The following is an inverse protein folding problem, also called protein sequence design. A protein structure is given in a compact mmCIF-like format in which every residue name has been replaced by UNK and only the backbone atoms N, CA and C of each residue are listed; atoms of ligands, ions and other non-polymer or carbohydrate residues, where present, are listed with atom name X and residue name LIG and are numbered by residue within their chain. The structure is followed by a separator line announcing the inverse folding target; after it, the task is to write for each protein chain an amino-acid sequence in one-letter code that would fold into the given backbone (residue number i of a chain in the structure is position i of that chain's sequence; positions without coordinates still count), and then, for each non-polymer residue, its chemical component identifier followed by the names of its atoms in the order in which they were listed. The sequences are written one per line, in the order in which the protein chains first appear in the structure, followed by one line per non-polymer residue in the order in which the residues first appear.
data_IF_996814119990
#
_entry.id   IF_996814119990
#
_cell.length_a   1.000
_cell.length_b   1.000
_cell.length_c   1.000
_cell.angle_alpha   90.00
_cell.angle_beta   90.00
_cell.angle_gamma   90.00
#
_symmetry.space_group_name_H-M   'P 1'
#
loop_
_entity.id
_entity.type
_entity.pdbx_description
1 polymer ?
#
# COMPACT_ATOMS: atom_id res chain seq x y z
N UNK A 1 1.39 31.56 11.80
CA UNK A 1 2.00 31.03 12.73
C UNK A 1 0.53 30.10 12.66
N UNK A 2 -0.02 28.98 12.34
CA UNK A 2 -0.58 28.15 11.85
C UNK A 2 -0.29 26.89 12.48
N UNK A 3 -0.16 26.24 13.46
CA UNK A 3 0.64 24.95 13.89
C UNK A 3 -0.87 23.99 13.61
N UNK A 4 -1.29 23.49 12.32
CA UNK A 4 -2.42 22.96 11.89
C UNK A 4 -2.09 20.98 12.75
N UNK A 5 -2.24 20.90 14.67
CA UNK A 5 -2.42 19.59 15.07
C UNK A 5 -3.42 18.48 14.26
N UNK A 6 -2.63 17.32 13.47
CA UNK A 6 -3.17 16.59 12.57
C UNK A 6 -4.03 15.52 13.25
N UNK A 7 -4.53 15.42 14.84
CA UNK A 7 -4.98 14.48 15.64
C UNK A 7 -6.33 14.63 15.23
N UNK A 8 -6.91 16.22 15.03
CA UNK A 8 -8.48 16.09 14.69
C UNK A 8 -9.39 15.69 13.49
N UNK A 9 -8.74 14.68 12.90
CA UNK A 9 -9.46 14.54 11.78
C UNK A 9 -9.58 12.71 11.59
N UNK A 10 -8.83 12.14 12.65
CA UNK A 10 -9.04 10.89 12.39
C UNK A 10 -9.64 9.99 13.13
N UNK A 11 -10.17 10.40 14.30
CA UNK A 11 -10.92 9.95 15.47
C UNK A 11 -12.13 9.31 14.64
N UNK A 12 -13.01 10.58 13.95
CA UNK A 12 -14.57 11.02 13.95
C UNK A 12 -14.84 9.51 12.65
N UNK A 13 -13.65 9.49 11.34
CA UNK A 13 -13.44 8.61 10.51
C UNK A 13 -13.95 7.09 11.28
N UNK A 14 -12.92 6.76 12.22
CA UNK A 14 -13.27 5.43 12.84
C UNK A 14 -14.36 5.05 13.00
N UNK A 15 -15.13 5.87 14.08
CA UNK A 15 -16.63 5.80 14.60
C UNK A 15 -18.12 5.04 13.39
N UNK A 16 -17.73 5.86 12.52
CA UNK A 16 -18.60 5.73 11.25
C UNK A 16 -18.62 4.56 10.25
N UNK A 17 -17.38 3.64 10.23
CA UNK A 17 -16.98 2.29 9.69
C UNK A 17 -17.81 0.98 10.35
N UNK A 18 -18.17 0.30 9.19
CA UNK A 18 -18.73 -0.82 9.68
C UNK A 18 -17.98 -1.34 10.19
N UNK A 19 -18.14 -2.71 11.19
CA UNK A 19 -17.25 -3.64 12.12
C UNK A 19 -16.81 -4.62 10.94
N UNK A 20 -17.22 -4.71 10.15
CA UNK A 20 -16.67 -5.56 9.03
C UNK A 20 -15.50 -4.91 7.90
N UNK A 21 -15.71 -3.47 7.65
CA UNK A 21 -14.96 -2.88 6.31
C UNK A 21 -13.75 -2.59 7.30
N UNK A 22 -12.59 -3.21 6.17
CA UNK A 22 -10.91 -3.06 7.15
C UNK A 22 -10.79 -1.82 6.61
N UNK A 23 -9.69 -0.70 6.80
CA UNK A 23 -9.09 0.30 6.11
C UNK A 23 -7.94 0.52 5.95
N UNK A 24 -7.49 0.82 4.60
CA UNK A 24 -6.00 1.63 4.52
C UNK A 24 -5.89 3.13 4.46
N UNK A 25 -4.88 3.08 4.95
CA UNK A 25 -4.75 4.33 5.51
C UNK A 25 -3.10 5.03 4.73
N UNK A 26 -3.51 5.40 3.48
CA UNK A 26 -2.10 5.68 2.87
C UNK A 26 -1.62 7.42 3.45
N UNK A 27 -0.34 7.15 3.48
CA UNK A 27 0.57 8.23 3.87
C UNK A 27 1.49 9.18 2.96
N UNK A 28 1.96 8.50 1.88
CA UNK A 28 2.30 9.10 0.60
C UNK A 28 3.87 9.48 1.22
N UNK A 29 4.79 8.67 2.23
CA UNK A 29 5.59 9.04 2.51
C UNK A 29 6.00 10.47 3.24
N UNK A 30 4.63 10.89 4.00
CA UNK A 30 4.42 12.23 4.63
C UNK A 30 4.59 11.97 6.08
N UNK A 31 4.96 11.42 6.90
CA UNK A 31 5.00 10.80 8.30
C UNK A 31 6.62 10.95 8.94
N UNK A 32 6.76 11.56 9.57
CA UNK A 32 7.94 11.31 10.67
C UNK A 32 7.75 9.42 11.15
N UNK A 33 9.23 9.22 11.72
CA UNK A 33 9.62 8.17 12.40
C UNK A 33 8.37 8.13 13.46
N UNK A 34 8.43 9.06 14.71
CA UNK A 34 7.80 9.41 15.40
C UNK A 34 6.37 9.16 15.29
N UNK A 35 6.03 10.00 14.39
CA UNK A 35 4.12 10.00 13.68
C UNK A 35 3.68 8.43 13.05
N UNK A 36 4.75 8.15 12.43
CA UNK A 36 4.38 7.05 11.87
C UNK A 36 3.97 5.90 13.52
N UNK A 37 4.99 5.83 13.99
CA UNK A 37 4.81 4.55 15.53
C UNK A 37 3.63 5.37 16.11
N UNK A 38 3.08 6.26 16.65
CA UNK A 38 2.41 6.65 17.26
C UNK A 38 0.75 6.29 16.51
N UNK A 39 0.98 6.75 14.97
CA UNK A 39 -0.15 5.64 14.41
C UNK A 39 -0.13 4.40 14.04
N UNK A 40 0.71 3.49 13.82
CA UNK A 40 1.11 2.06 14.29
C UNK A 40 0.27 1.56 15.37
N UNK A 41 0.46 2.40 16.55
CA UNK A 41 0.10 1.94 17.91
C UNK A 41 -1.32 2.02 18.19
N UNK A 42 -1.98 3.20 17.54
CA UNK A 42 -3.48 3.52 17.59
C UNK A 42 -4.20 2.56 16.80
N UNK A 43 -3.64 2.08 15.39
CA UNK A 43 -4.47 1.00 14.35
C UNK A 43 -4.19 -0.61 14.58
N UNK A 44 -3.35 -0.95 15.68
CA UNK A 44 -3.15 -2.13 16.63
C UNK A 44 -4.36 -2.39 17.91
N UNK A 45 -4.49 -1.01 18.20
CA UNK A 45 -5.56 -1.06 19.63
C UNK A 45 -6.98 -1.21 18.69
N UNK A 46 -7.28 -0.29 17.64
CA UNK A 46 -8.55 -0.36 16.61
C UNK A 46 -8.91 -1.96 16.13
N UNK A 47 -7.70 -2.36 15.53
CA UNK A 47 -7.56 -3.46 14.81
C UNK A 47 -8.87 -3.62 13.32
N UNK A 48 -9.15 -2.36 13.01
CA UNK A 48 -10.09 -2.32 11.93
C UNK A 48 -9.17 -1.93 10.36
N UNK A 49 -8.03 -1.64 10.66
CA UNK A 49 -7.15 -1.36 9.64
C UNK A 49 -5.95 -2.33 9.02
N UNK A 50 -6.59 -2.43 7.66
CA UNK A 50 -5.74 -3.43 6.95
C UNK A 50 -4.07 -3.37 6.96
N UNK A 51 -3.90 -2.28 6.65
CA UNK A 51 -2.28 -1.34 6.76
C UNK A 51 -2.46 -0.07 6.33
N UNK A 52 -1.07 0.41 6.99
CA UNK A 52 -0.46 1.86 6.47
C UNK A 52 0.12 1.65 5.22
N UNK A 53 -0.06 2.67 4.36
CA UNK A 53 0.53 2.29 3.25
C UNK A 53 1.76 3.82 2.68
N UNK A 54 3.22 3.46 2.64
CA UNK A 54 4.13 3.76 2.53
C UNK A 54 4.17 4.98 3.88
N UNK A 55 4.15 4.87 5.00
CA UNK A 55 4.28 5.85 5.84
C UNK A 55 6.03 6.74 6.33
N UNK A 56 6.89 6.20 5.49
CA UNK A 56 7.93 7.17 5.70
C UNK A 56 8.19 7.30 4.34
N UNK A 57 9.51 8.49 3.92
CA UNK A 57 9.41 8.47 2.36
C UNK A 57 10.55 6.66 2.11
N UNK A 58 10.98 6.60 0.87
CA UNK A 58 11.43 6.08 0.65
C UNK A 58 13.03 5.28 0.91
N UNK A 59 13.92 6.50 1.16
CA UNK A 59 14.99 6.86 2.00
C UNK A 59 15.36 6.19 2.90
N UNK A 60 13.74 5.68 3.84
CA UNK A 60 13.64 5.36 5.23
C UNK A 60 13.39 3.86 5.10
N UNK A 61 13.48 3.19 3.97
CA UNK A 61 12.89 2.01 3.89
C UNK A 61 13.63 1.03 5.21
N UNK A 62 14.93 0.86 5.95
CA UNK A 62 14.86 0.46 7.12
C UNK A 62 14.29 0.66 8.34
N UNK A 63 13.97 2.14 8.41
CA UNK A 63 13.08 2.35 9.54
C UNK A 63 11.31 1.63 9.30
N UNK A 64 11.14 1.71 7.85
CA UNK A 64 9.91 0.82 7.66
C UNK A 64 9.85 -0.76 7.63
N UNK A 65 11.51 -1.47 7.88
CA UNK A 65 11.65 -2.57 7.57
C UNK A 65 11.65 -2.75 9.20
N UNK A 66 12.06 -2.34 10.22
CA UNK A 66 11.85 -2.57 11.91
C UNK A 66 10.65 -2.06 12.44
N UNK A 67 9.65 -1.38 11.27
CA UNK A 67 8.72 -1.10 12.19
C UNK A 67 7.87 -2.29 11.93
N UNK A 68 8.34 -3.19 10.34
CA UNK A 68 6.94 -3.95 10.01
C UNK A 68 7.15 -5.45 10.74
N UNK A 69 8.23 -5.07 11.74
CA UNK A 69 8.82 -6.45 12.59
C UNK A 69 8.37 -6.12 14.47
N UNK A 70 7.92 -4.70 14.60
CA UNK A 70 7.82 -4.32 15.54
C UNK A 70 6.04 -4.04 16.37
N UNK A 71 5.48 -3.95 15.36
CA UNK A 71 3.89 -3.37 14.88
C UNK A 71 3.01 -4.89 14.51
N UNK A 72 1.68 -5.04 14.80
CA UNK A 72 1.30 -5.94 13.97
C UNK A 72 0.18 -5.42 13.28
N UNK A 73 -0.79 -4.24 12.68
CA UNK A 73 -0.91 -3.87 11.83
C UNK A 73 0.56 -3.71 10.68
N UNK A 74 -0.27 -3.85 9.76
CA UNK A 74 0.89 -4.60 8.47
C UNK A 74 1.07 -2.72 7.51
N UNK A 75 2.17 -2.94 7.40
CA UNK A 75 2.64 -1.87 6.48
C UNK A 75 2.44 -2.67 5.14
N UNK A 76 2.15 -1.67 3.94
CA UNK A 76 2.61 -1.89 2.33
C UNK A 76 3.49 -0.86 1.85
N UNK A 77 4.15 -0.96 0.98
CA UNK A 77 5.08 -0.01 0.39
C UNK A 77 4.29 0.41 -1.49
N UNK A 78 4.72 1.19 -1.28
CA UNK A 78 4.26 1.74 -3.14
C UNK A 78 5.15 2.60 -3.55
N UNK A 79 5.92 3.91 -3.09
CA UNK A 79 6.57 4.74 -3.85
C UNK A 79 7.98 3.99 -3.21
N UNK A 80 7.94 3.36 -2.48
CA UNK A 80 9.36 2.61 -2.34
C UNK A 80 9.62 1.48 -3.18
N UNK A 81 8.67 0.95 -3.99
CA UNK A 81 8.34 -0.53 -4.76
C UNK A 81 7.71 -0.06 -6.20
N UNK A 82 8.07 1.64 -6.49
CA UNK A 82 7.42 1.90 -7.98
C UNK A 82 7.84 0.93 -9.17
N UNK A 83 9.04 0.68 -9.01
CA UNK A 83 9.49 0.06 -10.50
C UNK A 83 9.85 -1.66 -9.96
N UNK A 84 9.89 -2.65 -10.47
CA UNK A 84 10.54 -3.54 -10.84
C UNK A 84 11.85 -3.87 -10.11
N UNK A 85 12.72 -3.19 -9.53
CA UNK A 85 13.90 -3.24 -9.52
C UNK A 85 14.30 -2.68 -8.31
N UNK A 86 13.48 -1.92 -7.47
CA UNK A 86 12.91 -1.49 -5.81
C UNK A 86 12.39 -2.35 -5.69
N UNK A 87 11.21 -3.05 -6.43
CA UNK A 87 10.46 -4.21 -5.85
C UNK A 87 11.15 -5.68 -5.34
N UNK A 88 12.18 -6.16 -6.29
CA UNK A 88 13.11 -7.14 -6.27
C UNK A 88 14.16 -6.85 -4.79
N UNK A 89 14.66 -5.23 -5.13
CA UNK A 89 15.46 -4.88 -4.38
C UNK A 89 15.10 -4.68 -2.77
N UNK A 90 13.94 -4.52 -2.56
CA UNK A 90 13.05 -4.50 -1.10
C UNK A 90 12.48 -5.88 -0.76
N UNK A 91 12.52 -6.56 -1.35
CA UNK A 91 12.10 -8.54 -0.97
C UNK A 91 14.01 -8.76 -0.77
N UNK A 92 14.79 -8.65 -1.51
CA UNK A 92 16.30 -9.11 -1.09
C UNK A 92 16.77 -8.77 0.27
N UNK A 93 16.30 -7.46 0.50
CA UNK A 93 16.96 -7.10 1.88
C UNK A 93 15.83 -7.06 3.07
N UNK A 94 14.71 -7.95 2.20
CA UNK A 94 14.03 -8.79 3.50
C UNK A 94 12.49 -8.10 3.92
N UNK A 95 11.82 -7.41 3.23
CA UNK A 95 10.82 -7.04 3.05
C UNK A 95 9.69 -8.14 2.92
N UNK A 96 8.43 -8.27 3.96
CA UNK A 96 7.73 -9.45 4.01
C UNK A 96 6.55 -8.86 4.33
N UNK A 97 6.58 -7.73 4.60
CA UNK A 97 5.02 -6.74 4.42
C UNK A 97 4.32 -6.75 2.78
N UNK A 98 3.58 -6.09 2.76
CA UNK A 98 2.59 -5.93 1.50
C UNK A 98 3.29 -5.00 0.72
N UNK A 99 3.10 -5.56 -1.09
CA UNK A 99 3.96 -4.77 -2.04
C UNK A 99 2.65 -3.98 -2.63
N UNK A 100 2.51 -2.59 -3.01
CA UNK A 100 1.83 -2.39 -3.94
C UNK A 100 2.45 -2.01 -5.19
N UNK A 101 1.32 -2.78 -5.94
CA UNK A 101 2.08 -3.12 -7.24
C UNK A 101 1.18 -2.20 -8.51
N UNK A 102 1.73 -0.84 -8.83
CA UNK A 102 1.16 -0.19 -9.94
C UNK A 102 1.54 -0.95 -11.26
N UNK A 103 0.81 -1.85 -12.20
CA UNK A 103 1.71 -2.93 -12.84
C UNK A 103 1.44 -1.97 -14.29
N UNK A 104 0.87 -1.18 -14.51
CA UNK A 104 1.04 -0.48 -15.63
C UNK A 104 2.45 0.64 -15.88
N UNK A 105 2.64 0.88 -14.64
CA UNK A 105 4.29 1.47 -14.30
C UNK A 105 5.28 0.69 -13.95
N UNK A 106 5.24 -0.28 -13.64
CA UNK A 106 6.30 -0.90 -12.88
C UNK A 106 7.66 -1.77 -13.84
N UNK A 107 7.10 -1.94 -15.05
CA UNK A 107 7.52 -2.33 -15.93
C UNK A 107 7.43 -3.60 -16.83
N UNK A 108 8.57 -4.03 -17.11
CA UNK A 108 8.12 -5.57 -17.49
C UNK A 108 7.47 -6.22 -17.19
N UNK A 109 6.08 -6.52 -17.57
CA UNK A 109 4.77 -7.66 -17.07
C UNK A 109 5.32 -9.24 -17.13
N UNK A 110 5.96 -9.28 -17.81
CA UNK A 110 6.86 -10.98 -17.77
C UNK A 110 7.68 -10.96 -16.32
N UNK A 111 8.74 -10.24 -16.09
CA UNK A 111 9.60 -10.21 -15.03
C UNK A 111 8.43 -10.02 -13.89
N UNK A 112 7.43 -9.67 -13.89
CA UNK A 112 6.67 -8.75 -12.57
C UNK A 112 5.72 -10.29 -12.25
N UNK A 113 5.56 -11.09 -13.26
CA UNK A 113 4.57 -12.56 -13.27
C UNK A 113 5.64 -13.46 -13.03
N UNK A 114 7.02 -13.27 -13.21
CA UNK A 114 7.99 -14.50 -12.96
C UNK A 114 8.00 -14.18 -11.65
N UNK A 115 8.44 -12.92 -11.35
CA UNK A 115 8.81 -12.56 -9.59
C UNK A 115 7.60 -13.44 -8.66
N UNK A 116 6.27 -13.04 -8.92
CA UNK A 116 5.29 -13.35 -8.51
C UNK A 116 5.18 -14.68 -7.94
N UNK A 117 5.16 -15.40 -9.41
CA UNK A 117 5.23 -16.47 -9.52
C UNK A 117 6.37 -17.42 -8.50
N UNK A 118 7.73 -16.88 -8.78
CA UNK A 118 8.72 -17.51 -7.52
C UNK A 118 8.93 -17.03 -6.12
N UNK A 119 8.45 -16.29 -6.09
CA UNK A 119 8.29 -15.64 -4.36
C UNK A 119 7.03 -15.63 -4.06
N UNK A 120 6.78 -15.94 -2.77
CA UNK A 120 5.45 -15.64 -2.25
C UNK A 120 5.47 -14.07 -1.08
N UNK A 121 5.18 -13.43 -2.41
CA UNK A 121 5.05 -12.10 -2.12
C UNK A 121 3.44 -11.66 -1.71
N UNK A 122 2.73 -10.97 -0.62
CA UNK A 122 1.37 -10.31 -0.51
C UNK A 122 1.48 -9.04 -1.62
N UNK A 123 0.19 -9.03 -2.17
CA UNK A 123 0.60 -7.94 -3.23
C UNK A 123 -0.97 -7.28 -3.25
N UNK A 124 -0.73 -6.18 -3.63
CA UNK A 124 -2.19 -4.85 -3.65
C UNK A 124 -1.85 -4.73 -5.49
N UNK A 125 -2.58 -4.70 -6.24
CA UNK A 125 -2.49 -4.64 -7.41
C UNK A 125 -3.29 -3.00 -7.30
N UNK A 126 -2.61 -1.57 -7.66
CA UNK A 126 -3.61 -0.87 -7.43
C UNK A 126 -2.97 0.31 -9.15
N UNK A 127 -4.12 1.08 -9.25
CA UNK A 127 -4.46 2.02 -10.43
C UNK A 127 -3.12 3.04 -10.65
N UNK A 128 -2.61 2.79 -11.56
CA UNK A 128 -1.39 4.26 -11.83
C UNK A 128 -2.16 5.57 -12.91
N UNK A 129 -3.95 5.25 -12.36
CA UNK A 129 -4.54 6.37 -13.51
C UNK A 129 -4.06 6.16 -15.49
N UNK A 130 -4.34 4.59 -15.58
CA UNK A 130 -4.42 3.81 -17.13
C UNK A 130 -5.64 4.32 -17.47
N UNK A 131 -5.75 4.51 -18.67
CA UNK A 131 -6.97 4.20 -20.00
C UNK A 131 -8.00 3.06 -19.58
N UNK A 132 -8.81 2.69 -19.95
CA UNK A 132 -10.10 1.32 -19.54
C UNK A 132 -8.79 0.34 -19.96
N UNK A 133 -8.40 0.77 -21.40
CA UNK A 133 -7.68 -0.81 -21.98
C UNK A 133 -6.51 -1.14 -20.89
N UNK A 134 -5.46 -0.07 -20.28
CA UNK A 134 -4.61 -0.24 -19.09
C UNK A 134 -5.19 -1.10 -18.27
N UNK A 135 -6.16 -0.22 -17.47
CA UNK A 135 -7.33 -0.65 -16.61
C UNK A 135 -7.22 -2.06 -16.43
N UNK A 136 -8.05 -2.92 -17.67
CA UNK A 136 -8.62 -3.92 -18.00
C UNK A 136 -7.31 -5.28 -17.96
N UNK A 137 -5.74 -5.05 -18.45
CA UNK A 137 -5.20 -5.65 -18.63
C UNK A 137 -4.32 -5.67 -16.93
N UNK A 138 -4.12 -4.93 -16.22
CA UNK A 138 -3.70 -4.57 -14.92
C UNK A 138 -4.60 -5.35 -14.33
N UNK A 139 -6.03 -5.83 -13.99
CA UNK A 139 -6.59 -6.22 -13.39
C UNK A 139 -7.02 -7.88 -14.10
N UNK A 140 -6.97 -8.25 -15.52
CA UNK A 140 -6.65 -9.77 -15.63
C UNK A 140 -4.87 -10.18 -15.07
N UNK A 141 -4.16 -9.23 -14.90
CA UNK A 141 -2.73 -9.60 -14.38
C UNK A 141 -3.29 -9.78 -12.88
N UNK A 142 -3.73 -8.94 -12.11
CA UNK A 142 -4.41 -8.95 -11.05
C UNK A 142 -5.07 -10.38 -10.69
N UNK A 143 -6.12 -10.83 -11.42
CA UNK A 143 -6.74 -11.86 -11.19
C UNK A 143 -5.54 -13.09 -11.49
N UNK A 144 -4.64 -13.29 -12.04
CA UNK A 144 -3.76 -14.19 -12.56
C UNK A 144 -2.79 -14.49 -10.87
N UNK A 145 -2.01 -12.97 -10.38
CA UNK A 145 -1.48 -12.78 -9.14
C UNK A 145 -1.83 -12.88 -8.31
N UNK A 146 -3.16 -12.73 -7.70
CA UNK A 146 -3.51 -12.05 -6.33
C UNK A 146 -3.77 -13.90 -5.63
N UNK A 147 -2.61 -14.48 -5.60
CA UNK A 147 -2.86 -15.53 -4.53
C UNK A 147 -3.40 -15.22 -2.72
N UNK A 148 -3.42 -13.64 -2.24
CA UNK A 148 -3.91 -13.31 -1.43
C UNK A 148 -5.09 -12.46 -1.64
N UNK A 149 -6.49 -13.02 -0.65
CA UNK A 149 -7.56 -12.29 -0.89
C UNK A 149 -7.92 -11.13 -0.53
N UNK A 150 -6.80 -9.94 -0.92
CA UNK A 150 -6.63 -8.63 -0.78
C UNK A 150 -7.57 -8.05 -1.83
N UNK A 151 -8.48 -6.97 -1.43
CA UNK A 151 -9.47 -6.55 -2.46
C UNK A 151 -8.24 -5.12 -3.23
N UNK A 152 -8.47 -5.23 -4.61
CA UNK A 152 -7.76 -4.52 -5.62
C UNK A 152 -7.96 -2.86 -5.18
N UNK A 153 -6.86 -2.04 -5.76
CA UNK A 153 -7.44 -0.67 -5.59
C UNK A 153 -7.60 0.25 -6.95
N UNK A 154 -8.79 -0.58 -7.61
CA UNK A 154 -9.25 0.14 -8.19
C UNK A 154 -10.57 1.09 -8.14
N UNK A 155 -10.12 2.11 -7.66
CA UNK A 155 -11.73 3.17 -7.08
C UNK A 155 -11.69 4.13 -8.27
N UNK A 156 -10.91 4.26 -8.91
CA UNK A 156 -10.48 5.05 -9.70
C UNK A 156 -11.93 5.65 -11.02
N UNK A 157 -12.66 4.69 -10.99
CA UNK A 157 -14.01 4.81 -12.15
C UNK A 157 -14.64 6.94 -11.66
N UNK A 158 -14.61 7.31 -10.53
CA UNK A 158 -14.86 8.81 -10.29
C UNK A 158 -14.58 9.16 -10.87
N UNK A 159 -13.00 9.34 -11.54
CA UNK A 159 -12.13 10.67 -11.83
C UNK A 159 -12.40 10.89 -13.82
N UNK A 160 -12.95 9.68 -14.42
CA UNK A 160 -13.27 9.43 -15.73
C UNK A 160 -14.58 9.99 -16.34
N UNK A 161 -15.25 10.30 -15.32
CA UNK A 161 -16.88 10.86 -15.54
C UNK A 161 -16.74 12.34 -15.60
N UNK A 162 -16.32 12.68 -17.03
CA UNK A 162 -16.39 13.99 -17.83
C UNK A 162 -16.23 13.82 -19.41
N UNK A 163 -17.21 13.40 -19.98
CA UNK A 163 -17.29 14.13 -21.06
C UNK A 163 -16.37 13.47 -22.55
#
# INVERSE_FOLDING_TARGET
DLHACPTRRSSDLVEAIPASAQLRLDANGGLTKQQAEQWLMVCDTIGAVEFIEQPLPPEQFDVMLEMSHNYSTAIALDESVATLDQLEQCYQRGWRGIFVIKAAIAGSRKRLRQFCQTYPIDTVFSSALETTIGQQAVLQLAAELSDFKRAVGFGVNHWFNQG
#
